data_IF_216069489240
#
_entry.id   IF_216069489240
#
_cell.length_a   1.000
_cell.length_b   1.000
_cell.length_c   1.000
_cell.angle_alpha   90.00
_cell.angle_beta   90.00
_cell.angle_gamma   90.00
#
_symmetry.space_group_name_H-M   'P 1'
#
loop_
_entity.id
_entity.type
_entity.pdbx_description
1 polymer ?
#
# COMPACT_ATOMS: atom_id res chain seq x y z
N UNK A 1 -21.79 6.75 7.42
CA UNK A 1 -20.50 6.38 7.09
C UNK A 1 -20.52 5.12 8.06
N UNK A 2 -20.52 3.87 7.04
CA UNK A 2 -19.86 2.46 7.51
C UNK A 2 -18.52 2.26 8.34
N UNK A 3 -18.82 1.38 8.97
CA UNK A 3 -17.40 1.30 10.07
C UNK A 3 -17.19 -0.29 9.86
N UNK A 4 -16.09 -0.39 9.32
CA UNK A 4 -15.77 -1.30 8.79
C UNK A 4 -14.95 -1.84 10.41
N UNK A 5 -14.80 -3.47 10.72
CA UNK A 5 -14.01 -3.84 11.47
C UNK A 5 -13.93 -5.81 11.79
N UNK A 6 -14.15 -6.23 10.46
CA UNK A 6 -13.66 -7.47 10.55
C UNK A 6 -12.57 -7.50 9.62
N UNK A 7 -11.46 -8.46 10.21
CA UNK A 7 -10.24 -8.70 9.61
C UNK A 7 -10.02 -10.03 9.15
N UNK A 8 -9.39 -10.01 7.72
CA UNK A 8 -8.90 -11.14 6.81
C UNK A 8 -7.54 -10.34 6.85
N UNK A 9 -6.81 -11.99 6.58
CA UNK A 9 -5.18 -12.23 6.68
C UNK A 9 -4.86 -12.86 4.85
N UNK A 10 -5.80 -13.04 4.11
CA UNK A 10 -5.43 -13.05 3.13
C UNK A 10 -6.65 -12.22 1.50
N UNK A 11 -6.13 -11.55 1.01
CA UNK A 11 -6.97 -11.42 -0.38
C UNK A 11 -7.33 -12.52 -1.40
N UNK A 12 -8.47 -13.02 -1.09
CA UNK A 12 -9.34 -13.97 -2.08
C UNK A 12 -10.51 -13.38 -2.60
N UNK A 13 -10.80 -13.80 -3.80
CA UNK A 13 -12.18 -13.88 -4.24
C UNK A 13 -13.07 -14.53 -3.71
N UNK A 14 -12.85 -15.56 -2.37
CA UNK A 14 -13.62 -16.67 -2.12
C UNK A 14 -14.43 -15.80 -0.21
N UNK A 15 -13.44 -14.69 0.16
CA UNK A 15 -13.95 -13.99 1.16
C UNK A 15 -15.32 -13.42 1.10
N UNK A 16 -16.51 -13.49 1.82
CA UNK A 16 -17.39 -13.37 2.07
C UNK A 16 -17.55 -11.64 2.37
N UNK A 17 -17.94 -10.83 1.52
CA UNK A 17 -17.40 -9.62 1.93
C UNK A 17 -18.35 -8.89 3.44
N UNK A 18 -17.78 -7.98 4.24
CA UNK A 18 -18.15 -7.95 5.72
C UNK A 18 -19.44 -7.00 5.25
N UNK A 19 -19.19 -6.05 4.42
CA UNK A 19 -19.57 -5.16 3.98
C UNK A 19 -20.32 -4.88 2.87
N UNK A 20 -21.16 -3.87 2.37
CA UNK A 20 -21.21 -3.33 0.92
C UNK A 20 -21.59 -1.83 0.90
N UNK A 21 -20.90 -1.51 -0.12
CA UNK A 21 -20.72 0.41 -0.08
C UNK A 21 -20.76 0.42 -2.01
N UNK A 22 -22.13 1.99 -1.96
CA UNK A 22 -21.87 2.08 -3.45
C UNK A 22 -20.88 3.19 -3.60
N UNK A 23 -20.78 3.42 -5.10
CA UNK A 23 -19.39 4.49 -5.52
C UNK A 23 -19.92 5.51 -5.12
N UNK A 24 -19.06 6.59 -3.94
CA UNK A 24 -19.46 7.86 -3.69
C UNK A 24 -19.51 7.80 -2.24
N UNK A 25 -19.52 6.58 -1.99
CA UNK A 25 -19.48 6.26 -0.73
C UNK A 25 -18.19 6.44 1.03
N UNK A 26 -18.58 6.67 1.47
CA UNK A 26 -17.30 6.92 2.81
C UNK A 26 -17.54 6.30 3.99
N UNK A 27 -16.41 5.15 4.00
CA UNK A 27 -16.34 4.43 4.86
C UNK A 27 -14.67 4.32 6.08
N UNK A 28 -15.67 3.99 7.27
CA UNK A 28 -14.39 4.02 8.14
C UNK A 28 -13.80 2.44 8.77
N UNK A 29 -12.38 2.32 8.04
CA UNK A 29 -12.00 1.18 8.47
C UNK A 29 -10.87 1.21 9.63
N UNK A 30 -11.06 0.03 10.50
CA UNK A 30 -10.86 0.02 12.22
C UNK A 30 -9.37 -1.09 12.02
N UNK A 31 -7.89 -0.49 12.27
CA UNK A 31 -7.42 -1.98 11.87
C UNK A 31 -6.41 -2.37 13.08
N UNK A 32 -6.16 -3.25 13.14
CA UNK A 32 -4.97 -3.65 14.28
C UNK A 32 -3.49 -3.02 13.35
N UNK A 33 -2.48 -3.12 14.80
CA UNK A 33 -1.27 -3.25 14.01
C UNK A 33 -0.85 -4.51 13.58
N UNK A 34 0.37 -4.87 12.66
CA UNK A 34 0.53 -5.36 11.65
C UNK A 34 0.98 -7.11 12.33
N UNK A 35 0.74 -6.86 13.83
CA UNK A 35 1.11 -7.90 14.96
C UNK A 35 0.57 -8.47 15.65
N UNK A 36 -1.05 -7.41 14.90
CA UNK A 36 -2.31 -7.75 15.94
C UNK A 36 -2.42 -8.04 17.60
N UNK A 37 -1.64 -6.69 17.64
CA UNK A 37 -1.24 -6.32 19.11
C UNK A 37 -0.96 -7.94 19.93
N UNK A 38 -0.14 -8.85 19.29
CA UNK A 38 1.00 -9.67 19.64
C UNK A 38 2.01 -9.28 20.68
N UNK A 39 2.43 -7.78 20.10
CA UNK A 39 4.06 -7.65 20.71
C UNK A 39 3.50 -6.53 22.15
N UNK A 40 2.82 -6.63 22.97
CA UNK A 40 2.47 -5.89 24.04
C UNK A 40 3.91 -4.49 24.23
N UNK A 41 4.80 -5.71 24.70
CA UNK A 41 5.92 -5.00 25.48
C UNK A 41 7.21 -5.30 24.72
N UNK A 42 8.33 -4.24 25.06
CA UNK A 42 9.75 -4.47 24.20
C UNK A 42 10.20 -5.63 25.04
N UNK A 43 9.33 -6.80 25.85
CA UNK A 43 10.43 -8.12 26.03
C UNK A 43 9.24 -9.20 25.44
N UNK A 44 8.52 -9.03 24.59
CA UNK A 44 8.00 -9.96 23.40
C UNK A 44 8.46 -9.43 22.02
N UNK A 45 9.01 -10.85 21.26
CA UNK A 45 9.80 -10.06 20.10
C UNK A 45 9.26 -11.30 19.35
N UNK A 46 9.57 -11.04 17.59
CA UNK A 46 9.14 -11.79 16.59
C UNK A 46 9.73 -13.10 16.54
N UNK A 47 10.54 -13.04 17.41
CA UNK A 47 10.92 -14.79 17.82
C UNK A 47 9.75 -15.68 18.44
N UNK A 48 9.59 -15.02 19.62
CA UNK A 48 8.56 -15.31 20.50
C UNK A 48 6.71 -15.71 19.81
N UNK A 49 6.80 -14.73 18.42
CA UNK A 49 5.51 -15.45 18.01
C UNK A 49 5.19 -16.64 16.41
N UNK A 50 6.57 -17.21 17.00
CA UNK A 50 6.54 -18.40 15.76
C UNK A 50 6.66 -17.72 14.61
N UNK A 51 6.68 -16.58 14.25
CA UNK A 51 6.73 -15.56 12.92
C UNK A 51 6.89 -16.46 11.51
N UNK A 52 5.65 -16.49 11.16
CA UNK A 52 5.05 -16.71 9.13
C UNK A 52 4.02 -15.53 8.98
N UNK A 53 4.19 -15.47 7.65
CA UNK A 53 3.59 -14.28 6.67
C UNK A 53 2.05 -15.25 6.78
N UNK A 54 1.68 -15.77 6.84
CA UNK A 54 0.50 -16.75 6.98
C UNK A 54 -0.65 -16.37 8.50
N UNK A 55 -0.56 -15.02 9.47
CA UNK A 55 -0.91 -14.87 10.25
C UNK A 55 -0.57 -13.13 10.53
N UNK A 56 -0.03 -12.57 9.60
CA UNK A 56 0.31 -11.24 10.00
C UNK A 56 -0.37 -10.46 8.80
N UNK A 57 -0.23 -9.17 9.64
CA UNK A 57 -0.73 -7.71 8.64
C UNK A 57 -2.30 -8.25 8.18
N UNK A 58 -2.89 -8.17 9.44
CA UNK A 58 -4.65 -7.97 9.19
C UNK A 58 -4.99 -7.25 9.00
N UNK A 59 -6.16 -7.18 7.44
CA UNK A 59 -6.12 -6.33 7.09
C UNK A 59 -7.63 -6.23 7.17
N UNK A 60 -8.61 -5.15 7.78
CA UNK A 60 -10.04 -4.97 7.67
C UNK A 60 -11.14 -4.90 6.14
N UNK A 61 -11.82 -5.75 6.45
CA UNK A 61 -12.53 -5.68 5.16
C UNK A 61 -13.21 -7.56 4.61
N UNK A 62 -13.31 -8.12 3.57
CA UNK A 62 -13.24 -6.93 2.33
C UNK A 62 -14.35 -6.50 2.62
N UNK A 63 -14.70 -5.34 1.83
CA UNK A 63 -15.70 -4.08 1.09
C UNK A 63 -16.51 -4.82 -0.10
N UNK A 64 -17.26 -5.26 -0.37
CA UNK A 64 -17.81 -5.17 -1.80
C UNK A 64 -18.72 -3.88 -2.10
N UNK A 65 -17.79 -3.23 -3.42
CA UNK A 65 -18.22 -2.19 -3.96
C UNK A 65 -19.21 -2.39 -5.71
N UNK A 66 -20.59 -1.85 -4.94
CA UNK A 66 -20.89 -2.28 -5.93
C UNK A 66 -21.26 -1.56 -7.16
N UNK A 67 -21.41 -2.38 -8.12
CA UNK A 67 -20.99 -2.14 -9.61
C UNK A 67 -20.04 -2.44 -10.44
N UNK A 68 -18.66 -2.61 -9.76
CA UNK A 68 -17.63 -2.69 -9.87
C UNK A 68 -17.35 -4.04 -10.40
N UNK A 69 -16.72 -4.14 -11.61
CA UNK A 69 -16.51 -6.04 -12.45
C UNK A 69 -15.48 -5.77 -12.64
N UNK A 70 -14.79 -7.10 -13.28
CA UNK A 70 -13.49 -7.40 -13.55
C UNK A 70 -13.21 -6.65 -15.19
N UNK A 71 -11.87 -5.88 -15.04
CA UNK A 71 -11.93 -4.40 -15.96
C UNK A 71 -12.33 -3.19 -16.20
N UNK A 72 -12.90 -2.90 -14.74
CA UNK A 72 -12.72 -1.71 -13.73
C UNK A 72 -11.51 -1.20 -13.55
N UNK A 73 -12.00 -0.13 -13.29
CA UNK A 73 -10.53 0.58 -11.70
C UNK A 73 -11.36 0.77 -10.22
N UNK A 74 -11.07 0.38 -9.71
CA UNK A 74 -11.32 0.74 -7.99
C UNK A 74 -10.69 2.02 -7.88
N UNK A 75 -10.96 3.10 -7.37
CA UNK A 75 -10.96 4.53 -6.65
C UNK A 75 -10.98 4.75 -5.19
N UNK A 76 -9.39 4.79 -4.69
CA UNK A 76 -9.87 5.17 -3.31
C UNK A 76 -9.24 6.04 -2.85
N UNK A 77 -9.95 7.34 -2.26
CA UNK A 77 -9.65 8.72 -1.96
C UNK A 77 -9.24 8.10 -0.39
N UNK A 78 -7.91 8.90 -0.13
CA UNK A 78 -8.18 8.69 1.30
C UNK A 78 -7.86 9.93 2.10
N UNK A 79 -8.68 10.08 2.99
CA UNK A 79 -9.15 11.49 3.70
C UNK A 79 -8.72 11.54 5.91
N UNK A 80 -8.07 10.44 5.69
CA UNK A 80 -7.90 10.61 6.95
C UNK A 80 -7.63 9.17 7.32
N UNK A 81 -6.18 9.17 8.07
CA UNK A 81 -5.42 8.04 8.82
C UNK A 81 -5.51 8.60 10.35
N UNK A 82 -5.82 8.25 10.87
CA UNK A 82 -5.73 8.20 12.55
C UNK A 82 -5.08 7.25 13.41
N UNK A 83 -3.79 7.55 13.82
CA UNK A 83 -3.26 6.16 14.60
C UNK A 83 -3.64 6.48 16.21
N UNK A 84 -3.21 5.27 16.69
CA UNK A 84 -3.19 5.21 18.06
C UNK A 84 -1.79 5.97 18.82
N UNK A 85 -1.87 5.78 19.85
CA UNK A 85 -0.43 6.93 20.69
C UNK A 85 0.55 5.80 21.11
N UNK A 86 0.90 4.68 20.97
CA UNK A 86 1.82 4.37 20.40
C UNK A 86 2.42 3.33 19.42
N UNK A 87 2.99 2.82 18.56
CA UNK A 87 3.64 1.62 17.48
C UNK A 87 4.90 1.42 18.16
N UNK A 88 4.67 0.20 17.09
CA UNK A 88 5.76 -0.94 17.66
C UNK A 88 6.95 -1.19 16.70
N UNK A 89 8.34 -0.69 17.00
CA UNK A 89 9.04 -1.56 15.59
C UNK A 89 9.99 -2.70 16.15
N UNK A 90 9.70 -3.79 15.22
CA UNK A 90 10.50 -4.71 15.46
C UNK A 90 11.25 -5.32 14.16
N UNK A 91 12.70 -5.78 15.00
CA UNK A 91 13.70 -6.87 13.90
C UNK A 91 13.61 -8.05 14.09
N UNK A 92 13.88 -8.75 12.93
CA UNK A 92 14.10 -10.14 12.66
C UNK A 92 15.69 -10.31 12.16
N UNK A 93 16.25 -11.68 12.44
CA UNK A 93 17.18 -12.40 12.22
C UNK A 93 17.65 -12.69 10.70
N UNK A 94 17.03 -12.73 9.62
CA UNK A 94 17.09 -12.60 8.34
C UNK A 94 16.03 -11.74 7.74
N UNK A 95 15.73 -10.87 7.77
CA UNK A 95 14.97 -9.45 7.38
C UNK A 95 15.76 -8.36 7.39
N UNK A 96 16.45 -7.79 6.10
CA UNK A 96 17.17 -6.25 6.12
C UNK A 96 18.15 -6.35 5.49
N UNK A 97 18.82 -5.37 5.36
CA UNK A 97 20.42 -5.63 5.12
C UNK A 97 21.51 -5.42 6.33
N UNK A 98 20.77 -5.19 7.34
CA UNK A 98 21.51 -5.75 8.34
C UNK A 98 21.59 -6.60 9.17
N UNK A 99 20.73 -7.50 8.75
CA UNK A 99 19.91 -9.01 9.37
C UNK A 99 21.33 -9.57 10.42
N UNK A 100 22.59 -9.71 9.51
CA UNK A 100 24.00 -10.34 10.17
C UNK A 100 24.35 -10.01 11.46
N UNK A 101 23.98 -8.70 11.45
CA UNK A 101 24.53 -8.03 12.69
C UNK A 101 23.56 -7.42 13.61
N UNK A 102 22.30 -7.67 13.18
CA UNK A 102 20.76 -7.52 13.98
C UNK A 102 20.46 -8.99 14.71
N UNK A 103 19.82 -9.07 15.64
CA UNK A 103 19.54 -9.72 16.64
C UNK A 103 17.49 -9.38 16.39
N UNK A 104 16.62 -10.20 17.52
CA UNK A 104 15.00 -9.97 17.53
C UNK A 104 15.02 -9.02 18.42
N UNK A 105 14.49 -7.79 18.29
CA UNK A 105 14.17 -6.92 19.22
C UNK A 105 12.99 -6.46 18.66
N UNK A 106 12.35 -6.08 19.52
CA UNK A 106 11.27 -5.41 19.73
C UNK A 106 10.96 -3.60 20.49
N UNK A 107 10.53 -2.92 19.97
CA UNK A 107 10.64 -1.27 20.67
C UNK A 107 8.91 -1.04 20.66
N UNK A 108 9.08 -0.11 21.63
CA UNK A 108 7.64 0.68 21.69
C UNK A 108 8.04 2.45 21.89
N UNK A 109 7.32 2.98 20.36
CA UNK A 109 7.53 4.01 20.27
C UNK A 109 6.29 4.77 20.85
N UNK A 110 6.30 6.00 21.85
CA UNK A 110 5.59 6.75 21.78
C UNK A 110 4.81 8.14 21.06
N UNK A 111 3.91 7.78 20.55
CA UNK A 111 2.89 8.95 19.91
C UNK A 111 2.24 10.37 20.81
N UNK A 112 2.99 11.26 20.61
CA UNK A 112 2.56 12.29 21.16
C UNK A 112 2.30 13.70 20.08
N UNK A 113 0.89 13.80 20.31
CA UNK A 113 0.71 15.54 19.73
C UNK A 113 1.53 15.27 18.34
N UNK A 114 1.36 13.97 17.49
CA UNK A 114 1.69 13.89 15.92
C UNK A 114 3.08 13.91 16.44
N UNK A 115 4.16 13.69 16.91
CA UNK A 115 5.53 13.64 17.05
C UNK A 115 6.14 12.05 17.36
N UNK A 116 6.69 10.70 16.77
CA UNK A 116 6.90 9.62 17.47
C UNK A 116 8.72 9.98 18.32
N UNK A 117 8.46 9.66 19.45
CA UNK A 117 9.64 9.13 20.38
C UNK A 117 10.65 8.63 20.39
N UNK A 118 12.06 8.29 19.51
CA UNK A 118 12.50 7.35 19.09
C UNK A 118 13.69 7.57 19.99
N UNK A 119 14.27 6.92 21.42
CA UNK A 119 15.07 7.45 22.14
C UNK A 119 15.25 8.86 22.68
N UNK A 120 14.52 9.32 22.69
CA UNK A 120 14.78 11.00 22.83
C UNK A 120 14.59 11.58 21.72
N UNK A 121 14.78 11.19 20.44
CA UNK A 121 14.67 11.65 18.98
C UNK A 121 13.29 11.85 18.97
N UNK A 122 12.69 13.18 18.66
CA UNK A 122 11.59 13.66 17.84
C UNK A 122 11.26 13.83 16.67
N UNK A 123 10.64 13.34 15.81
CA UNK A 123 10.09 13.50 14.70
C UNK A 123 8.73 13.43 14.65
N UNK A 124 8.29 14.22 13.61
CA UNK A 124 7.01 14.40 13.23
C UNK A 124 6.66 12.91 11.95
N UNK A 125 5.13 12.23 12.81
CA UNK A 125 4.37 11.33 12.37
C UNK A 125 3.93 11.83 10.79
N UNK A 126 4.37 10.75 10.02
CA UNK A 126 3.48 10.65 8.79
C UNK A 126 2.27 9.47 8.38
N UNK A 127 1.15 9.11 8.83
CA UNK A 127 0.30 7.95 8.67
C UNK A 127 0.73 7.59 7.46
N UNK A 128 0.90 6.14 7.34
CA UNK A 128 0.83 5.68 5.75
C UNK A 128 0.17 3.65 5.97
N UNK A 129 -0.37 3.68 4.75
CA UNK A 129 -1.46 2.47 4.67
C UNK A 129 -0.79 1.42 4.17
N UNK A 130 -0.05 0.67 5.06
CA UNK A 130 0.95 -0.58 4.07
C UNK A 130 0.56 -2.03 3.18
N UNK A 131 -0.89 -2.14 3.84
CA UNK A 131 -1.65 -3.20 2.98
C UNK A 131 -2.84 -2.51 2.54
N UNK A 132 -2.97 -2.61 1.65
CA UNK A 132 -4.51 -1.69 0.51
C UNK A 132 -4.50 -2.94 -0.73
N UNK A 133 -5.58 -3.28 -1.13
CA UNK A 133 -5.91 -3.87 -2.12
C UNK A 133 -6.63 -4.17 -2.42
N UNK A 134 -7.13 -5.09 -3.43
CA UNK A 134 -8.21 -5.45 -4.01
C UNK A 134 -8.47 -7.03 -4.06
N UNK A 135 -8.92 -7.87 -4.40
CA UNK A 135 -9.04 -9.72 -4.23
C UNK A 135 -8.36 -9.71 -5.57
N UNK A 136 -7.78 -10.75 -6.10
CA UNK A 136 -7.45 -11.37 -7.80
C UNK A 136 -8.08 -12.15 -7.86
N UNK A 137 -8.17 -12.29 -9.26
CA UNK A 137 -8.82 -13.51 -10.04
C UNK A 137 -8.61 -14.91 -9.84
N UNK A 138 -6.96 -14.67 -9.38
CA UNK A 138 -6.16 -16.11 -9.17
C UNK A 138 -5.93 -16.90 -8.14
N UNK A 139 -5.20 -17.36 -7.65
CA UNK A 139 -4.81 -18.09 -6.57
C UNK A 139 -5.36 -16.93 -4.76
N UNK A 140 -5.39 -17.01 -3.86
CA UNK A 140 -5.46 -16.26 -2.39
C UNK A 140 -3.68 -16.05 -2.67
N UNK A 141 -3.66 -14.41 -1.90
CA UNK A 141 -2.36 -14.02 -1.19
C UNK A 141 -2.53 -13.55 0.09
N UNK A 142 -1.59 -13.88 0.74
CA UNK A 142 -1.86 -13.67 1.85
C UNK A 142 -1.37 -12.06 1.95
N UNK A 143 -1.93 -11.63 3.16
CA UNK A 143 -2.21 -9.93 3.11
C UNK A 143 -0.41 -9.19 2.94
N UNK A 144 0.55 -10.12 3.89
CA UNK A 144 1.82 -9.64 3.70
C UNK A 144 2.78 -9.25 2.79
N UNK A 145 1.93 -10.02 1.46
CA UNK A 145 2.74 -9.96 0.17
C UNK A 145 1.74 -9.25 -0.92
N UNK A 146 3.19 -8.89 -2.05
CA UNK A 146 2.29 -7.32 -2.26
C UNK A 146 2.33 -7.93 -4.05
N UNK A 147 1.26 -7.48 -4.77
CA UNK A 147 1.43 -7.69 -6.11
C UNK A 147 0.74 -6.69 -7.20
N UNK A 148 -0.01 -7.12 -7.83
CA UNK A 148 -1.23 -6.31 -9.54
C UNK A 148 -2.11 -5.72 -8.52
N UNK A 149 -2.60 -6.82 -7.59
CA UNK A 149 -3.84 -6.60 -6.74
C UNK A 149 -4.18 -5.02 -5.73
N UNK A 150 -2.70 -4.49 -5.19
CA UNK A 150 -1.77 -3.87 -4.14
C UNK A 150 -1.52 -5.09 -2.91
N UNK A 151 -1.97 -5.45 -2.21
CA UNK A 151 -1.71 -5.61 -1.12
C UNK A 151 -0.68 -4.95 0.13
N UNK A 152 0.82 -5.74 0.19
CA UNK A 152 1.49 -4.76 1.01
C UNK A 152 2.67 -4.07 0.23
N UNK A 153 1.89 -2.77 -0.22
CA UNK A 153 2.60 -1.97 -1.09
C UNK A 153 3.52 -1.06 -0.16
N UNK A 154 3.41 -1.47 1.40
CA UNK A 154 4.63 -0.34 2.04
C UNK A 154 5.56 1.08 0.90
N UNK A 155 4.43 1.77 0.67
CA UNK A 155 4.45 3.08 -0.24
C UNK A 155 4.16 4.18 1.14
N UNK A 156 5.15 4.85 1.09
CA UNK A 156 5.29 5.62 2.63
C UNK A 156 4.06 7.52 1.77
N UNK A 157 3.97 6.83 0.77
CA UNK A 157 2.84 7.98 -0.52
C UNK A 157 1.73 7.64 -0.07
N UNK A 158 1.27 6.58 0.68
CA UNK A 158 -0.22 6.31 0.47
C UNK A 158 -0.55 6.76 2.04
N UNK A 159 -0.72 7.86 2.21
CA UNK A 159 -1.55 9.27 3.38
C UNK A 159 -2.52 9.85 2.73
N UNK A 160 -3.14 9.90 3.93
CA UNK A 160 -4.17 11.71 3.99
C UNK A 160 -3.99 12.44 2.82
N UNK A 161 -4.60 12.49 1.49
CA UNK A 161 -5.08 13.65 0.65
C UNK A 161 -4.30 13.08 -0.42
N UNK A 162 -4.12 11.49 -1.17
CA UNK A 162 -3.36 10.75 -1.95
C UNK A 162 -4.95 10.17 -2.49
N UNK A 163 -4.90 10.07 -3.48
CA UNK A 163 -6.09 8.27 -4.36
C UNK A 163 -4.64 7.24 -5.09
N UNK A 164 -5.60 5.94 -4.38
CA UNK A 164 -5.14 4.99 -5.51
C UNK A 164 -6.31 4.29 -6.14
N UNK A 165 -5.45 4.09 -7.24
CA UNK A 165 -6.77 3.22 -8.26
C UNK A 165 -6.05 1.74 -8.79
N UNK A 166 -6.98 0.56 -8.26
CA UNK A 166 -6.94 -0.45 -8.14
C UNK A 166 -7.22 -1.13 -9.75
N UNK A 167 -6.96 -2.45 -10.07
CA UNK A 167 -7.19 -2.86 -11.16
C UNK A 167 -8.51 -4.22 -10.11
N UNK A 168 -9.78 -3.63 -10.89
CA UNK A 168 -10.82 -4.60 -10.42
C UNK A 168 -10.96 -5.99 -11.44
N UNK A 169 -10.49 -7.00 -10.38
CA UNK A 169 -10.34 -8.44 -11.38
C UNK A 169 -11.35 -9.14 -10.83
N UNK A 170 -12.01 -9.09 -9.83
CA UNK A 170 -13.46 -9.93 -9.38
C UNK A 170 -15.01 -8.68 -9.52
N UNK A 171 -15.95 -9.37 -9.34
CA UNK A 171 -16.95 -8.96 -8.77
C UNK A 171 -16.99 -7.86 -7.51
N UNK A 172 -17.58 -6.98 -7.42
CA UNK A 172 -17.59 -6.20 -6.78
C UNK A 172 -15.80 -5.34 -5.97
N UNK A 173 -14.99 -5.84 -6.56
CA UNK A 173 -13.26 -5.46 -6.22
C UNK A 173 -12.77 -6.67 -4.91
N UNK A 174 -13.91 -6.52 -3.62
CA UNK A 174 -13.40 -6.85 -2.28
C UNK A 174 -12.57 -6.43 -1.98
N UNK A 175 -12.44 -5.10 -1.36
CA UNK A 175 -11.19 -3.71 -1.00
C UNK A 175 -11.20 -4.22 0.07
N UNK A 176 -9.67 -4.15 0.84
CA UNK A 176 -9.26 -4.86 2.07
C UNK A 176 -8.18 -3.51 2.08
N UNK A 177 -7.76 -3.02 3.61
CA UNK A 177 -6.63 -2.51 4.01
C UNK A 177 -6.49 -2.61 5.98
N UNK A 178 -5.18 -2.70 6.09
CA UNK A 178 -4.03 -3.06 7.06
C UNK A 178 -3.09 -2.50 7.03
N UNK A 179 -2.02 -2.97 8.18
CA UNK A 179 -1.09 -2.35 8.55
C UNK A 179 -0.04 -1.17 8.24
N UNK A 180 -1.26 0.01 9.16
CA UNK A 180 -0.91 1.14 8.72
C UNK A 180 0.92 1.22 9.75
N UNK A 181 1.33 2.22 9.41
CA UNK A 181 2.81 2.67 10.24
C UNK A 181 2.32 4.10 10.55
N UNK A 182 2.82 4.76 11.82
CA UNK A 182 2.95 5.74 11.90
C UNK A 182 3.82 6.91 11.30
N UNK A 183 4.76 5.95 11.04
CA UNK A 183 5.85 6.65 9.83
C UNK A 183 7.04 5.29 9.32
N UNK A 184 7.14 5.22 7.90
CA UNK A 184 8.22 4.21 7.43
C UNK A 184 9.20 5.02 6.21
N UNK A 185 10.47 4.94 6.82
CA UNK A 185 11.03 5.03 5.06
C UNK A 185 11.19 4.51 4.07
N UNK A 186 11.74 4.75 3.41
CA UNK A 186 11.68 3.73 1.89
C UNK A 186 12.49 2.91 2.07
N UNK A 187 12.08 1.81 1.20
CA UNK A 187 13.02 0.59 1.36
C UNK A 187 12.12 -0.37 2.85
N UNK A 188 12.14 0.03 3.91
CA UNK A 188 11.98 -0.40 5.41
C UNK A 188 12.16 -1.32 5.85
N UNK A 189 13.89 -0.53 5.70
CA UNK A 189 14.77 -1.45 5.91
C UNK A 189 14.90 -2.46 7.01
N UNK A 190 14.49 -2.48 8.16
CA UNK A 190 14.31 -3.62 9.23
C UNK A 190 13.14 -4.79 9.06
N UNK A 191 12.18 -4.22 7.84
CA UNK A 191 10.90 -4.96 8.12
C UNK A 191 9.82 -4.65 8.40
N UNK A 192 10.10 -3.14 9.19
CA UNK A 192 8.77 -2.75 9.81
C UNK A 192 9.36 -1.33 9.93
N UNK A 193 7.99 -0.93 9.57
CA UNK A 193 7.85 0.11 9.88
C UNK A 193 7.14 1.22 11.70
N UNK A 194 6.76 1.79 11.98
CA UNK A 194 6.31 2.41 13.09
C UNK A 194 4.63 1.71 13.34
N UNK A 195 4.88 0.17 13.74
CA UNK A 195 3.37 -0.68 13.14
C UNK A 195 2.58 -0.35 14.28
N UNK A 196 1.71 0.22 13.93
CA UNK A 196 0.13 1.04 14.86
C UNK A 196 -1.34 0.83 14.53
N UNK A 197 -2.04 0.46 15.28
CA UNK A 197 -3.56 0.12 14.92
C UNK A 197 -4.00 1.74 14.73
N UNK A 198 -5.16 1.93 13.40
CA UNK A 198 -5.67 2.91 13.04
C UNK A 198 -6.76 3.02 13.15
N UNK A 199 -7.31 3.76 12.45
CA UNK A 199 -8.89 4.04 12.04
C UNK A 199 -8.69 4.91 10.72
N UNK A 200 -8.43 4.64 9.24
CA UNK A 200 -8.30 5.07 7.94
C UNK A 200 -10.18 5.59 7.78
N UNK A 201 -9.97 6.71 6.61
CA UNK A 201 -11.19 7.25 6.48
C UNK A 201 -11.09 7.19 4.93
N UNK A 202 -11.83 6.34 4.07
CA UNK A 202 -11.53 6.43 3.15
C UNK A 202 -12.95 6.98 1.68
N UNK A 203 -13.36 7.37 0.89
CA UNK A 203 -14.08 7.20 -0.30
C UNK A 203 -13.64 6.59 -1.30
N UNK A 204 -14.48 5.45 -1.57
CA UNK A 204 -14.90 4.67 -3.11
C UNK A 204 -15.16 5.31 -3.91
N UNK A 205 -14.83 5.00 -5.27
CA UNK A 205 -15.62 5.46 -6.26
C UNK A 205 -15.14 4.03 -7.46
N UNK A 206 -15.96 4.51 -8.70
CA UNK A 206 -15.38 3.53 -9.48
C UNK A 206 -15.05 4.46 -11.23
N UNK A 207 -14.06 3.78 -12.03
CA UNK A 207 -13.71 4.38 -13.39
C UNK A 207 -14.74 2.97 -13.67
N UNK A 208 -15.10 3.32 -15.33
CA UNK A 208 -15.69 1.67 -15.97
C UNK A 208 -15.00 1.67 -17.42
N UNK A 209 -14.83 0.45 -17.55
CA UNK A 209 -14.09 0.34 -18.93
C UNK A 209 -12.12 0.65 -19.10
N UNK A 210 -12.05 0.85 -17.76
CA UNK A 210 -10.66 0.94 -18.23
C UNK A 210 -9.72 0.20 -17.28
N UNK A 211 -8.75 -0.50 -18.17
CA UNK A 211 -7.87 -1.80 -17.38
C UNK A 211 -6.53 -1.45 -17.01
N UNK A 212 -6.04 -1.32 -15.98
CA UNK A 212 -4.92 -1.40 -15.28
C UNK A 212 -4.20 -3.13 -14.87
N UNK A 213 -2.90 -3.03 -15.05
CA UNK A 213 -2.06 -3.69 -15.16
C UNK A 213 -1.34 -3.71 -13.15
N UNK A 214 -1.28 -2.33 -13.02
CA UNK A 214 -0.57 -2.15 -11.58
C UNK A 214 -1.82 -1.12 -10.91
N UNK A 215 -1.61 -1.35 -9.52
CA UNK A 215 -2.01 0.17 -8.54
C UNK A 215 -1.43 1.21 -8.91
N UNK A 216 -2.35 2.48 -9.38
CA UNK A 216 -1.60 3.88 -9.49
C UNK A 216 -2.31 4.55 -8.60
N UNK A 217 -1.04 5.44 -8.12
CA UNK A 217 -1.11 6.30 -6.83
C UNK A 217 -1.22 7.70 -7.37
N UNK A 218 -2.12 8.52 -7.15
CA UNK A 218 -2.15 9.75 -7.23
C UNK A 218 -1.69 10.69 -6.19
N UNK A 219 -0.68 11.63 -6.08
CA UNK A 219 -0.25 12.54 -4.74
C UNK A 219 -0.86 14.02 -5.84
N UNK A 220 -0.96 15.30 -4.95
CA UNK A 220 -2.19 16.60 -5.68
C UNK A 220 -1.26 17.44 -4.86
N UNK A 221 -1.29 18.53 -5.51
CA UNK A 221 -0.51 19.89 -4.99
C UNK A 221 0.06 20.52 -6.01
N UNK A 222 1.32 21.49 -6.00
CA UNK A 222 1.88 21.70 -7.05
C UNK A 222 3.21 20.89 -7.70
N UNK A 223 3.39 20.06 -6.86
CA UNK A 223 4.44 19.08 -7.37
C UNK A 223 3.49 17.74 -7.15
N UNK A 224 2.71 17.79 -7.47
CA UNK A 224 1.92 16.67 -7.72
C UNK A 224 2.27 15.10 -8.61
N UNK A 225 2.06 14.35 -8.51
CA UNK A 225 2.77 12.83 -9.55
C UNK A 225 1.66 11.92 -9.81
N UNK A 226 1.50 11.19 -10.99
CA UNK A 226 0.82 10.17 -10.80
C UNK A 226 2.83 8.88 -10.68
N UNK A 227 1.72 7.85 -9.53
CA UNK A 227 3.26 6.78 -9.63
C UNK A 227 2.06 5.59 -9.85
N UNK A 228 3.00 4.43 -10.93
CA UNK A 228 2.57 3.38 -11.19
C UNK A 228 3.50 2.23 -9.81
N UNK A 229 2.69 1.63 -9.12
CA UNK A 229 3.01 0.34 -8.21
C UNK A 229 3.17 -0.65 -8.60
N UNK A 230 4.63 -0.93 -8.90
CA UNK A 230 4.62 -2.37 -9.27
C UNK A 230 6.10 -3.38 -7.88
N UNK A 231 5.61 -4.51 -8.12
CA UNK A 231 6.48 -5.52 -7.79
C UNK A 231 6.89 -6.47 -8.05
N UNK A 232 8.19 -7.09 -7.81
CA UNK A 232 8.74 -8.86 -7.95
C UNK A 232 9.76 -9.04 -7.36
N UNK A 233 10.16 -10.29 -7.34
CA UNK A 233 11.23 -10.80 -6.16
C UNK A 233 12.40 -9.68 -6.34
N UNK A 234 13.19 -9.80 -7.94
CA UNK A 234 14.28 -8.93 -8.06
C UNK A 234 13.74 -7.20 -8.32
N UNK A 235 15.09 -6.33 -7.96
CA UNK A 235 14.20 -4.80 -8.88
C UNK A 235 14.57 -4.67 -10.11
N UNK A 236 15.02 -5.07 -10.61
CA UNK A 236 15.11 -5.29 -12.16
C UNK A 236 13.64 -5.75 -12.86
N UNK A 237 12.99 -6.60 -12.38
CA UNK A 237 11.78 -7.40 -12.58
C UNK A 237 10.80 -6.16 -12.14
N UNK A 238 10.86 -5.76 -10.85
CA UNK A 238 9.94 -4.51 -10.68
C UNK A 238 9.97 -3.59 -11.25
N UNK A 239 11.26 -3.50 -11.37
CA UNK A 239 11.63 -2.18 -12.76
C UNK A 239 11.03 -2.07 -13.85
N UNK A 240 10.92 -2.87 -14.52
CA UNK A 240 10.04 -3.45 -15.90
C UNK A 240 9.19 -3.59 -15.97
N UNK A 241 8.17 -4.37 -14.84
CA UNK A 241 6.58 -4.05 -15.21
C UNK A 241 6.65 -2.68 -14.59
N UNK A 242 6.83 -2.50 -13.76
CA UNK A 242 6.48 -0.66 -13.44
C UNK A 242 6.59 0.50 -14.94
N UNK A 243 7.86 0.27 -15.38
CA UNK A 243 8.10 1.08 -16.24
C UNK A 243 7.36 0.82 -17.48
N UNK A 244 6.96 -0.61 -17.97
CA UNK A 244 5.77 -0.83 -18.77
C UNK A 244 4.40 -0.32 -18.83
N UNK A 245 4.22 -0.45 -17.36
CA UNK A 245 2.91 0.08 -17.49
C UNK A 245 2.59 1.62 -17.60
N UNK A 246 3.64 2.47 -16.45
CA UNK A 246 3.46 4.07 -16.69
C UNK A 246 3.86 4.29 -18.57
N UNK A 247 4.96 3.63 -18.88
CA UNK A 247 5.00 3.73 -20.85
C UNK A 247 3.30 3.99 -21.00
N UNK A 248 2.63 2.59 -21.28
CA UNK A 248 1.84 2.15 -21.98
C UNK A 248 0.03 3.56 -21.35
N UNK A 249 0.28 4.09 -20.17
CA UNK A 249 -0.38 4.86 -19.27
C UNK A 249 -0.12 6.42 -20.35
N UNK A 250 1.36 6.33 -20.19
CA UNK A 250 1.56 7.64 -21.05
C UNK A 250 1.62 7.88 -22.68
N UNK A 251 1.50 6.58 -23.29
CA UNK A 251 1.32 6.66 -25.12
C UNK A 251 0.02 6.93 -25.27
N UNK A 252 -0.89 6.60 -24.21
CA UNK A 252 -2.30 6.50 -23.97
C UNK A 252 -3.09 8.02 -24.08
N UNK A 253 -2.04 8.68 -23.63
CA UNK A 253 -2.68 10.17 -23.15
C UNK A 253 -2.06 11.05 -23.88
N UNK A 254 -0.97 10.78 -24.52
CA UNK A 254 0.06 11.58 -25.53
C UNK A 254 -0.09 11.13 -27.04
N UNK A 255 -0.34 10.16 -27.38
CA UNK A 255 -0.66 9.45 -28.88
C UNK A 255 0.66 9.05 -28.91
N UNK A 256 2.41 9.61 -28.04
CA UNK A 256 3.60 9.32 -28.51
C UNK A 256 3.84 8.03 -28.67
N UNK A 257 4.99 7.65 -29.89
CA UNK A 257 5.10 5.70 -29.82
C UNK A 257 6.13 5.98 -28.59
N UNK A 258 6.50 4.38 -28.61
CA UNK A 258 6.66 4.08 -27.86
C UNK A 258 8.33 4.74 -27.48
N UNK A 259 9.16 4.77 -28.19
CA UNK A 259 10.71 5.22 -28.18
C UNK A 259 10.99 6.89 -27.70
N UNK A 260 9.71 7.92 -28.02
CA UNK A 260 9.79 8.95 -27.49
C UNK A 260 9.11 9.06 -26.18
N UNK A 261 8.27 8.26 -25.84
CA UNK A 261 7.56 8.03 -24.33
C UNK A 261 8.45 7.22 -23.65
N UNK A 262 9.72 6.42 -24.29
CA UNK A 262 10.70 5.97 -23.28
C UNK A 262 11.78 7.10 -22.99
N UNK A 263 12.39 7.74 -24.17
CA UNK A 263 12.91 8.93 -24.01
C UNK A 263 12.71 10.00 -22.90
N UNK A 264 11.49 10.05 -22.88
CA UNK A 264 10.18 11.23 -22.06
C UNK A 264 10.76 11.01 -20.34
N UNK A 265 10.06 9.37 -20.30
CA UNK A 265 10.33 8.81 -19.26
C UNK A 265 12.09 8.82 -18.17
N UNK A 266 12.94 8.63 -19.21
CA UNK A 266 14.35 8.79 -18.85
C UNK A 266 14.70 10.18 -17.92
N UNK A 267 14.13 11.41 -19.07
CA UNK A 267 14.31 12.61 -18.48
C UNK A 267 13.22 13.31 -17.45
N UNK A 268 12.12 13.00 -17.19
CA UNK A 268 10.96 13.19 -16.15
C UNK A 268 10.00 12.56 -15.27
N UNK A 269 10.45 11.02 -15.57
CA UNK A 269 9.85 9.94 -14.52
C UNK A 269 10.96 9.84 -13.16
N UNK A 270 10.52 9.27 -12.43
CA UNK A 270 11.52 9.19 -11.15
C UNK A 270 11.10 7.26 -10.35
N UNK A 271 11.91 6.76 -10.41
CA UNK A 271 12.07 5.19 -9.66
C UNK A 271 12.33 5.86 -8.31
N UNK A 272 11.83 5.15 -7.62
CA UNK A 272 11.78 4.81 -6.44
C UNK A 272 11.51 3.93 -5.03
N UNK A 273 12.22 3.11 -4.22
CA UNK A 273 11.60 1.91 -3.87
C UNK A 273 10.75 2.70 -2.75
N UNK A 274 9.53 1.20 -2.94
CA UNK A 274 8.48 1.34 -1.89
C UNK A 274 8.96 0.80 -0.60
N UNK A 275 9.06 -0.74 -0.50
CA UNK A 275 9.57 -1.55 0.33
C UNK A 275 11.01 -2.39 -0.38
N UNK A 276 12.17 -2.61 0.26
CA UNK A 276 13.17 -3.47 -0.37
C UNK A 276 14.06 -4.03 0.63
N UNK A 277 13.04 -4.51 1.82
CA UNK A 277 13.94 -4.80 3.01
C UNK A 277 14.70 -6.39 2.93
N UNK A 278 15.74 -6.60 1.84
CA UNK A 278 15.90 -7.67 1.57
C UNK A 278 17.48 -7.74 2.59
N UNK A 279 18.09 -9.46 2.85
CA UNK A 279 16.53 -10.53 2.18
C UNK A 279 15.60 -10.05 2.62
N UNK A 280 14.42 -11.23 2.36
CA UNK A 280 12.92 -11.07 2.81
C UNK A 280 12.57 -12.42 1.86
N UNK A 281 11.80 -12.84 2.52
CA UNK A 281 10.48 -13.35 1.42
C UNK A 281 9.16 -12.47 0.86
N UNK A 282 9.08 -11.66 1.28
CA UNK A 282 8.60 -10.98 0.44
C UNK A 282 8.69 -10.22 -0.45
N UNK A 283 8.47 -10.40 -1.87
CA UNK A 283 8.90 -9.64 -3.25
C UNK A 283 9.29 -8.04 -3.13
N UNK A 284 10.01 -7.73 -3.19
CA UNK A 284 10.17 -6.05 -3.56
C UNK A 284 9.29 -5.09 -4.08
N UNK A 285 8.91 -3.96 -3.47
CA UNK A 285 7.84 -3.15 -4.47
C UNK A 285 8.58 -1.88 -4.58
N UNK A 286 8.01 -0.74 -5.70
CA UNK A 286 8.92 -0.08 -6.18
C UNK A 286 7.79 1.17 -6.88
N UNK A 287 8.19 2.33 -6.87
CA UNK A 287 7.53 2.98 -7.64
C UNK A 287 7.79 3.81 -8.69
N UNK A 288 7.07 3.94 -9.57
CA UNK A 288 7.38 4.83 -10.82
C UNK A 288 6.76 5.69 -11.27
N UNK A 289 7.26 7.10 -10.72
CA UNK A 289 6.69 8.55 -10.65
C UNK A 289 6.65 9.40 -12.21
N UNK A 290 5.68 10.00 -12.44
CA UNK A 290 5.93 11.09 -13.41
C UNK A 290 4.84 12.26 -13.20
N UNK A 291 5.67 13.85 -13.67
CA UNK A 291 4.49 14.56 -13.42
C UNK A 291 3.50 14.48 -14.09
N UNK A 292 2.52 15.36 -13.06
CA UNK A 292 0.89 15.75 -13.92
C UNK A 292 1.08 16.69 -15.39
N UNK A 293 0.69 15.91 -16.43
CA UNK A 293 0.47 16.49 -17.71
C UNK A 293 -0.64 17.58 -17.85
N UNK A 294 -0.80 18.89 -17.90
CA UNK A 294 -1.59 19.63 -17.61
C UNK A 294 -2.48 19.71 -18.90
N UNK A 295 -1.05 19.80 -20.17
CA UNK A 295 -2.00 20.06 -21.46
C UNK A 295 -2.58 18.68 -22.01
N UNK A 296 -2.32 17.48 -21.30
CA UNK A 296 -3.25 16.15 -21.64
C UNK A 296 -4.31 15.72 -20.74
N UNK A 297 -4.79 14.66 -21.59
CA UNK A 297 -6.14 13.67 -20.14
C UNK A 297 -5.04 13.43 -19.16
N UNK A 298 -6.01 13.06 -18.20
CA UNK A 298 -5.29 12.43 -16.92
C UNK A 298 -4.63 11.01 -17.40
N UNK A 299 -3.62 10.31 -16.49
CA UNK A 299 -3.14 9.06 -16.89
C UNK A 299 -3.90 8.17 -16.55
N UNK A 300 -4.74 8.26 -15.50
CA UNK A 300 -5.80 7.62 -15.43
C UNK A 300 -7.38 8.45 -15.34
N UNK A 301 -8.37 7.52 -16.54
CA UNK A 301 -9.43 8.38 -16.47
C UNK A 301 -10.24 8.92 -14.63
N UNK A 302 -10.78 10.35 -14.61
CA UNK A 302 -10.95 10.42 -13.20
C UNK A 302 -12.89 9.66 -13.10
N UNK A 303 -13.24 9.37 -12.02
CA UNK A 303 -14.62 8.48 -11.76
C UNK A 303 -15.43 9.86 -11.51
#
# INVERSE_FOLDING_TARGET
>A
MQVIEDQVIKFSKDNAPCATAQPGEVLLFKTQDCFAGRIPSEDVTMKDLNFSYGFTNPAAGPVYVEGAEPGDVLVVDIYDVQVADHGVIATDDHCGPLFETTDYRSKIIPIEGGMADFNGVKFPINPMIGVIGTAPDGEDVIDGFVGAHGGNLDNKLITKGTRLYFPVRVPGALLQMGDVHATMGDAELCGTGIEIAADITVKVSLVKGFELNWPVLETFGAHGKWYVNASAQEFNEALMNGCKEMQRLLMRITGWDAIDTYMYMSVQSDVELSQACKPCEVQLSLRVGTPKLVDFPPLVPQP
#
